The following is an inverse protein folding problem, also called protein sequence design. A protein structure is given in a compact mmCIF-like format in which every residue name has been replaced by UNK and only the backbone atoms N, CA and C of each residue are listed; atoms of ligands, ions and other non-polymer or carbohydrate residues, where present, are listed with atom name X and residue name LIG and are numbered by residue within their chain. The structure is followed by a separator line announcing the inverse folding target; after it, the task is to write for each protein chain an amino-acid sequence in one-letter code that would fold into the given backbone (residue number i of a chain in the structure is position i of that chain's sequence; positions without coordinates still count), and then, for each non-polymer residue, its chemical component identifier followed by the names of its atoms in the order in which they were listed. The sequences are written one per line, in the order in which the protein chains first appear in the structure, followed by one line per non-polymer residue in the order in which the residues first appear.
data_IF_032706335752
#
_entry.id   IF_032706335752
#
_cell.length_a   1.000
_cell.length_b   1.000
_cell.length_c   1.000
_cell.angle_alpha   90.00
_cell.angle_beta   90.00
_cell.angle_gamma   90.00
#
_symmetry.space_group_name_H-M   'P 1'
#
loop_
_entity.id
_entity.type
_entity.pdbx_description
1 polymer ?
#
# COMPACT_ATOMS: atom_id res chain seq x y z
N UNK A 1 -35.94 0.35 -35.04
CA UNK A 1 -34.53 0.07 -34.74
C UNK A 1 -33.39 0.46 -34.58
N UNK A 2 -33.36 1.88 -35.47
CA UNK A 2 -32.22 3.12 -35.10
C UNK A 2 -32.00 3.49 -33.80
N UNK A 3 -32.92 3.81 -32.98
CA UNK A 3 -32.42 4.52 -31.73
C UNK A 3 -32.11 3.68 -30.57
N UNK A 4 -32.38 2.43 -30.67
CA UNK A 4 -31.43 1.20 -29.52
C UNK A 4 -30.29 1.15 -29.62
N UNK A 5 -29.74 1.69 -31.64
CA UNK A 5 -27.99 1.29 -31.52
C UNK A 5 -27.49 2.58 -31.33
N UNK A 6 -28.02 4.02 -31.59
CA UNK A 6 -27.38 5.20 -31.17
C UNK A 6 -27.47 4.89 -29.73
N UNK A 7 -28.43 4.74 -28.60
CA UNK A 7 -28.06 4.06 -27.18
C UNK A 7 -27.12 3.60 -26.91
N UNK A 8 -26.67 2.18 -27.53
CA UNK A 8 -25.79 1.15 -27.29
C UNK A 8 -24.79 2.06 -27.41
N UNK A 9 -24.52 2.42 -28.73
CA UNK A 9 -23.11 3.08 -28.93
C UNK A 9 -22.70 4.17 -28.29
N UNK A 10 -23.58 5.21 -27.60
CA UNK A 10 -23.30 6.35 -26.86
C UNK A 10 -22.93 5.47 -25.84
N UNK A 11 -23.66 4.75 -24.61
CA UNK A 11 -23.19 3.87 -23.61
C UNK A 11 -21.87 3.23 -23.97
N UNK A 12 -21.59 2.43 -25.23
CA UNK A 12 -20.12 2.29 -24.92
C UNK A 12 -18.97 3.26 -25.39
N UNK A 13 -19.70 4.35 -25.78
CA UNK A 13 -18.14 5.37 -25.57
C UNK A 13 -18.73 6.38 -24.70
N UNK A 14 -19.46 6.81 -24.16
CA UNK A 14 -19.03 7.64 -22.68
C UNK A 14 -18.47 6.68 -21.36
N UNK A 15 -19.09 5.35 -21.48
CA UNK A 15 -18.69 4.67 -19.85
C UNK A 15 -16.93 4.55 -20.00
N UNK A 16 -16.60 4.07 -21.18
CA UNK A 16 -14.73 4.27 -21.04
C UNK A 16 -14.27 5.66 -20.96
N UNK A 17 -15.18 6.52 -21.25
CA UNK A 17 -14.23 7.85 -21.27
C UNK A 17 -14.79 8.63 -19.71
N UNK A 18 -15.83 8.10 -19.23
CA UNK A 18 -16.38 8.39 -18.03
C UNK A 18 -15.62 7.42 -16.61
N UNK A 19 -15.38 6.20 -17.49
CA UNK A 19 -14.47 5.45 -17.03
C UNK A 19 -12.96 5.89 -16.27
N UNK A 20 -12.35 6.43 -17.53
CA UNK A 20 -11.03 7.26 -17.54
C UNK A 20 -10.85 8.33 -16.83
N UNK A 21 -11.77 8.80 -16.85
CA UNK A 21 -12.13 10.44 -16.48
C UNK A 21 -11.93 10.16 -14.69
N UNK A 22 -12.81 9.02 -13.87
CA UNK A 22 -12.74 8.84 -12.71
C UNK A 22 -11.28 7.97 -12.46
N UNK A 23 -10.73 7.19 -13.21
CA UNK A 23 -9.34 6.69 -12.95
C UNK A 23 -8.64 7.57 -13.14
N UNK A 24 -8.67 8.80 -13.56
CA UNK A 24 -7.66 9.72 -13.80
C UNK A 24 -7.58 10.91 -12.65
N UNK A 25 -9.07 11.05 -12.31
CA UNK A 25 -9.33 11.91 -10.90
C UNK A 25 -9.06 11.38 -9.92
N UNK A 26 -8.87 9.64 -9.72
CA UNK A 26 -8.68 8.82 -8.52
C UNK A 26 -7.26 8.86 -8.70
N UNK A 27 -6.30 8.73 -9.95
CA UNK A 27 -5.13 9.01 -9.65
C UNK A 27 -4.27 10.15 -9.43
N UNK A 28 -4.98 11.58 -9.78
CA UNK A 28 -4.93 12.31 -9.52
C UNK A 28 -5.13 12.62 -8.10
N UNK A 29 -6.31 12.16 -7.25
CA UNK A 29 -6.40 12.04 -5.67
C UNK A 29 -5.24 11.48 -5.36
N UNK A 30 -4.87 10.42 -5.44
CA UNK A 30 -3.89 9.77 -4.89
C UNK A 30 -2.47 10.30 -5.21
N UNK A 31 -1.64 10.92 -5.63
CA UNK A 31 -0.63 11.99 -5.95
C UNK A 31 -1.25 12.91 -4.98
N UNK A 32 -1.96 13.47 -4.82
CA UNK A 32 -2.40 14.61 -3.62
C UNK A 32 -2.25 14.34 -2.47
N UNK A 33 -2.34 12.85 -2.47
CA UNK A 33 -2.57 12.67 -0.84
C UNK A 33 -0.98 11.84 -0.55
N UNK A 34 -0.14 11.33 -1.78
CA UNK A 34 1.30 10.73 -1.77
C UNK A 34 1.90 12.12 -1.40
N UNK A 35 1.67 13.45 -1.84
CA UNK A 35 1.96 14.58 -1.97
C UNK A 35 1.77 15.47 -0.87
N UNK A 36 0.66 15.18 -0.26
CA UNK A 36 0.19 15.98 0.53
C UNK A 36 0.83 16.49 1.71
N UNK A 37 1.63 17.25 2.56
CA UNK A 37 2.58 17.80 3.68
C UNK A 37 1.78 16.80 4.89
N UNK A 38 2.21 15.97 5.60
CA UNK A 38 1.57 15.31 6.59
C UNK A 38 1.17 16.22 7.82
N UNK A 39 0.99 17.39 7.97
CA UNK A 39 0.24 18.50 8.50
C UNK A 39 -0.48 18.43 9.29
N UNK A 40 -1.09 17.60 9.25
CA UNK A 40 -2.59 17.00 10.48
C UNK A 40 -2.20 16.35 11.39
N UNK A 41 -1.09 15.86 11.94
CA UNK A 41 -0.06 15.40 12.76
C UNK A 41 1.47 15.23 13.03
N UNK A 42 1.95 15.97 12.35
CA UNK A 42 3.39 16.08 12.24
C UNK A 42 3.91 17.43 12.28
N UNK A 43 2.91 18.56 12.54
CA UNK A 43 2.94 20.12 12.88
C UNK A 43 3.01 19.72 14.92
N UNK A 44 2.57 18.10 15.40
CA UNK A 44 3.00 18.35 16.56
C UNK A 44 4.22 17.52 16.80
N UNK A 45 5.30 18.63 16.52
CA UNK A 45 6.46 17.51 17.47
C UNK A 45 6.12 17.11 18.66
N UNK A 46 6.82 16.21 19.05
CA UNK A 46 6.79 16.26 20.51
C UNK A 46 7.28 17.34 21.01
N UNK A 47 6.80 18.13 21.64
CA UNK A 47 6.57 19.23 22.23
C UNK A 47 7.92 19.07 23.18
N UNK A 48 9.93 19.21 22.74
CA UNK A 48 10.57 18.82 23.48
C UNK A 48 10.74 17.35 23.77
N UNK A 49 11.75 16.56 25.13
CA UNK A 49 12.00 15.14 25.11
C UNK A 49 11.05 15.50 26.53
N UNK A 50 10.06 14.57 26.18
CA UNK A 50 8.83 14.04 27.02
C UNK A 50 7.23 14.45 26.51
N UNK A 51 7.05 15.45 26.16
CA UNK A 51 5.79 14.98 25.01
C UNK A 51 5.44 13.76 24.43
N UNK A 52 4.24 13.74 25.02
CA UNK A 52 3.38 12.22 24.31
C UNK A 52 3.20 11.99 22.96
N UNK A 53 3.70 11.01 22.41
CA UNK A 53 3.11 10.80 21.26
C UNK A 53 2.34 10.65 20.07
N UNK A 54 2.56 11.23 18.71
CA UNK A 54 1.18 11.89 18.37
C UNK A 54 0.37 10.37 17.77
N UNK A 55 0.78 9.77 17.66
CA UNK A 55 0.42 8.37 17.23
C UNK A 55 0.46 7.11 18.38
N UNK A 56 -0.44 6.30 18.43
CA UNK A 56 -0.01 4.60 19.24
C UNK A 56 0.83 4.08 18.06
N UNK A 57 0.90 3.99 17.03
CA UNK A 57 1.62 2.93 16.20
C UNK A 57 2.01 3.37 15.33
N UNK A 58 2.91 3.35 14.44
CA UNK A 58 3.50 2.99 13.34
C UNK A 58 3.15 1.84 12.45
N UNK A 59 2.62 1.78 11.46
CA UNK A 59 1.90 0.76 10.56
C UNK A 59 2.26 0.36 8.86
N UNK A 60 3.87 -0.58 9.03
CA UNK A 60 4.67 -0.49 7.95
C UNK A 60 4.10 -1.31 6.74
N UNK A 61 3.70 -1.26 5.80
CA UNK A 61 2.97 -1.74 5.10
C UNK A 61 4.02 -2.69 4.08
N UNK A 62 4.09 -3.68 4.06
CA UNK A 62 4.97 -4.80 3.03
C UNK A 62 4.71 -4.29 1.69
N UNK A 63 5.66 -4.56 1.13
CA UNK A 63 6.12 -4.13 -1.03
C UNK A 63 6.73 -5.91 -1.40
N UNK A 64 8.07 -5.88 -0.82
CA UNK A 64 8.43 -7.39 -1.19
C UNK A 64 9.83 -7.49 -0.23
N UNK A 65 9.61 -8.42 0.31
CA UNK A 65 11.17 -9.41 0.25
C UNK A 65 11.86 -10.31 -0.20
N UNK A 66 12.77 -10.86 -0.48
CA UNK A 66 13.08 -12.03 -0.93
C UNK A 66 14.36 -12.62 0.35
N UNK A 67 14.88 -13.83 -0.45
CA UNK A 67 16.22 -14.15 0.74
C UNK A 67 17.63 -12.80 1.01
N UNK A 68 17.52 -12.64 0.47
CA UNK A 68 18.72 -11.43 1.02
C UNK A 68 18.11 -10.33 2.21
N UNK A 69 16.65 -10.48 2.31
CA UNK A 69 15.96 -9.58 3.26
C UNK A 69 15.05 -8.60 2.39
N UNK A 70 14.60 -7.43 3.23
CA UNK A 70 13.47 -6.23 2.42
C UNK A 70 14.03 -5.71 1.30
N UNK A 71 13.48 -6.01 -0.41
CA UNK A 71 13.67 -4.97 -1.25
C UNK A 71 14.21 -3.58 -1.26
N UNK A 72 14.72 -3.09 -1.85
CA UNK A 72 14.81 -1.31 -1.97
C UNK A 72 13.68 -0.56 -1.99
N UNK A 73 12.79 -1.16 -2.16
CA UNK A 73 11.25 -0.55 -1.85
C UNK A 73 10.91 -0.76 -0.67
N UNK A 74 10.67 -1.95 0.09
CA UNK A 74 10.94 -2.42 1.07
C UNK A 74 11.40 -1.53 2.82
N UNK A 75 12.61 -1.43 2.14
CA UNK A 75 13.63 -0.50 2.86
C UNK A 75 13.95 0.54 3.06
N UNK A 76 13.27 1.46 2.05
CA UNK A 76 13.09 2.78 1.43
C UNK A 76 11.58 3.13 2.89
N UNK A 77 10.45 2.07 3.02
CA UNK A 77 9.51 2.07 3.93
C UNK A 77 9.84 2.08 5.23
N UNK A 78 11.02 0.53 5.56
CA UNK A 78 11.46 0.40 6.46
C UNK A 78 12.28 1.65 7.58
N UNK A 79 13.12 2.14 6.44
CA UNK A 79 14.03 3.34 6.70
C UNK A 79 13.47 4.50 6.80
N UNK A 80 11.95 4.69 6.69
CA UNK A 80 11.44 6.07 7.38
C UNK A 80 10.28 5.45 8.05
N UNK A 81 9.98 4.92 8.63
CA UNK A 81 9.70 4.12 9.58
C UNK A 81 10.66 4.60 10.91
N UNK A 82 11.52 4.14 10.94
CA UNK A 82 12.77 4.14 11.63
C UNK A 82 13.15 5.64 11.98
N UNK A 83 12.88 6.65 10.87
CA UNK A 83 13.25 7.94 11.03
C UNK A 83 12.33 8.44 12.35
N UNK A 84 10.64 8.08 11.77
CA UNK A 84 9.38 8.35 12.38
C UNK A 84 9.61 7.72 13.75
N UNK A 85 10.18 6.84 13.82
CA UNK A 85 10.27 6.10 15.34
C UNK A 85 10.88 6.57 16.45
N UNK A 86 12.17 7.08 15.76
CA UNK A 86 13.43 7.81 16.33
C UNK A 86 12.71 9.39 16.56
N UNK A 87 12.28 9.84 15.64
CA UNK A 87 11.10 11.20 16.23
C UNK A 87 10.23 10.84 17.79
N UNK A 88 10.15 9.70 17.94
CA UNK A 88 8.90 9.54 18.88
C UNK A 88 7.49 9.93 18.33
N UNK A 89 7.53 9.91 17.11
CA UNK A 89 5.95 9.96 16.33
C UNK A 89 5.22 8.69 17.01
N UNK A 90 5.36 7.55 17.00
CA UNK A 90 4.60 6.57 18.11
C UNK A 90 5.94 5.65 18.70
N UNK A 91 5.29 4.86 19.85
CA UNK A 91 6.62 3.88 20.77
C UNK A 91 6.05 2.54 19.69
N UNK A 92 5.65 2.64 19.16
CA UNK A 92 4.82 0.94 18.51
C UNK A 92 5.46 0.99 17.03
N UNK A 93 5.97 -0.05 16.61
CA UNK A 93 6.27 -0.46 14.95
C UNK A 93 5.42 -1.99 14.80
N UNK A 94 3.96 -1.55 14.16
CA UNK A 94 3.34 -2.66 13.57
C UNK A 94 4.00 -3.09 12.35
N UNK A 95 3.93 -4.09 12.02
CA UNK A 95 4.58 -4.48 10.56
C UNK A 95 3.27 -5.39 9.87
N UNK A 96 2.89 -5.67 8.81
CA UNK A 96 2.20 -6.02 8.10
C UNK A 96 2.28 -6.26 6.65
N UNK A 97 2.39 -8.12 6.26
CA UNK A 97 2.47 -8.63 5.00
C UNK A 97 1.91 -9.92 5.31
N UNK A 98 2.50 -10.77 3.89
CA UNK A 98 1.86 -11.92 3.81
C UNK A 98 3.34 -12.50 3.48
N UNK A 99 3.19 -13.91 3.33
CA UNK A 99 4.49 -14.88 2.64
C UNK A 99 4.10 -15.17 1.46
N UNK A 100 5.51 -14.84 0.43
CA UNK A 100 5.51 -15.26 -0.78
C UNK A 100 6.78 -15.61 -1.05
N UNK A 101 6.38 -17.09 -2.08
CA UNK A 101 7.85 -17.85 -2.75
C UNK A 101 8.84 -18.27 -1.15
N UNK A 102 7.76 -18.75 0.14
CA UNK A 102 8.53 -19.00 0.94
C UNK A 102 8.86 -18.23 1.56
N UNK A 103 9.13 -16.66 1.29
CA UNK A 103 9.61 -15.61 2.42
C UNK A 103 8.43 -15.02 2.57
N UNK A 104 8.67 -14.54 4.35
CA UNK A 104 7.65 -14.19 5.00
C UNK A 104 8.29 -12.81 5.10
N UNK A 105 7.61 -11.56 4.86
CA UNK A 105 7.99 -10.66 5.14
C UNK A 105 7.82 -9.80 6.31
N UNK A 106 6.92 -10.02 7.10
CA UNK A 106 6.84 -9.55 8.20
C UNK A 106 7.95 -9.80 8.94
N UNK A 107 8.36 -11.29 9.17
CA UNK A 107 9.47 -11.57 9.81
C UNK A 107 10.75 -10.77 8.99
N UNK A 108 11.18 -10.82 7.97
CA UNK A 108 12.05 -9.70 7.50
C UNK A 108 12.07 -8.02 7.75
N UNK A 109 11.02 -7.90 7.51
CA UNK A 109 10.42 -6.34 8.86
C UNK A 109 11.00 -6.36 9.63
N UNK A 110 10.74 -7.82 10.67
CA UNK A 110 11.02 -7.22 12.17
C UNK A 110 12.46 -7.24 12.12
N UNK A 111 13.25 -8.20 11.47
CA UNK A 111 14.76 -8.17 11.65
C UNK A 111 15.30 -6.83 11.32
N UNK A 112 14.72 -6.45 10.17
CA UNK A 112 15.57 -4.96 9.65
C UNK A 112 15.07 -3.93 10.74
N UNK A 113 13.82 -3.97 11.58
CA UNK A 113 13.82 -2.55 12.44
C UNK A 113 14.67 -3.15 13.93
N UNK A 114 14.55 -4.41 14.39
CA UNK A 114 15.24 -4.45 15.26
C UNK A 114 17.26 -4.04 15.32
N UNK A 115 17.74 -4.89 14.20
CA UNK A 115 18.74 -4.48 13.60
C UNK A 115 18.80 -3.14 13.39
N UNK A 116 17.72 -2.04 13.23
CA UNK A 116 17.73 -0.75 13.46
C UNK A 116 17.44 0.38 14.97
N UNK A 117 17.50 -0.97 15.65
CA UNK A 117 17.40 -0.10 16.89
C UNK A 117 16.29 -0.43 17.68
N UNK A 118 15.22 -0.63 17.06
CA UNK A 118 13.52 -0.67 17.97
C UNK A 118 13.93 -2.09 18.87
N UNK A 119 13.38 -2.14 20.19
CA UNK A 119 13.41 -3.27 20.77
C UNK A 119 12.31 -3.99 20.18
N UNK A 120 12.63 -4.81 20.37
CA UNK A 120 11.83 -6.15 19.98
C UNK A 120 10.14 -6.30 20.06
N UNK A 121 10.12 -6.15 21.90
CA UNK A 121 9.04 -6.11 21.94
C UNK A 121 7.99 -4.75 21.48
N UNK A 122 8.76 -3.77 21.05
CA UNK A 122 8.06 -2.39 20.29
C UNK A 122 7.67 -2.92 18.75
N UNK A 123 8.07 -4.37 18.55
CA UNK A 123 8.01 -4.84 17.07
C UNK A 123 6.54 -5.30 17.30
N UNK A 124 5.72 -5.20 16.71
CA UNK A 124 4.24 -6.07 16.73
C UNK A 124 3.68 -6.25 15.22
N UNK A 125 3.78 -7.67 14.95
CA UNK A 125 2.85 -8.40 13.89
C UNK A 125 1.87 -8.59 13.64
N UNK A 126 0.84 -7.56 12.53
CA UNK A 126 0.04 -7.92 12.23
C UNK A 126 -1.02 -8.32 10.93
N UNK A 127 -1.25 -9.68 11.27
CA UNK A 127 -1.49 -10.90 10.42
C UNK A 127 -3.25 -10.67 10.44
N UNK A 128 -3.92 -11.03 9.83
CA UNK A 128 -3.55 -11.52 7.99
C UNK A 128 -2.63 -10.35 7.12
N UNK A 129 -1.91 -10.39 6.83
CA UNK A 129 -1.08 -8.76 5.77
C UNK A 129 -0.97 -9.58 4.23
N UNK A 130 -1.69 -10.42 3.69
CA UNK A 130 -1.32 -10.83 2.16
C UNK A 130 -2.11 -9.42 1.60
N UNK A 131 -2.98 -8.44 1.83
CA UNK A 131 -3.46 -7.43 0.79
C UNK A 131 -3.56 -6.32 1.40
N UNK A 132 -3.38 -5.02 1.48
CA UNK A 132 -4.45 -3.79 2.29
C UNK A 132 -5.54 -4.05 2.64
N UNK A 133 -6.52 -4.77 1.93
CA UNK A 133 -8.11 -5.21 2.84
C UNK A 133 -7.63 -6.15 4.18
N UNK A 134 -6.49 -7.15 4.22
CA UNK A 134 -6.28 -7.64 5.05
C UNK A 134 -5.79 -7.29 6.54
N UNK A 135 -4.87 -6.59 6.02
CA UNK A 135 -3.87 -5.63 6.53
C UNK A 135 -4.82 -4.90 7.54
N UNK A 136 -5.36 -3.67 7.14
CA UNK A 136 -6.59 -3.31 7.78
C UNK A 136 -7.67 -3.61 8.43
N UNK A 137 -7.93 -4.84 7.97
CA UNK A 137 -9.37 -5.18 8.54
C UNK A 137 -8.55 -6.24 10.24
N UNK A 138 -6.69 -6.58 10.15
CA UNK A 138 -6.49 -7.05 11.31
C UNK A 138 -5.84 -6.11 11.81
N UNK A 139 -5.53 -4.41 11.63
CA UNK A 139 -5.21 -3.53 12.38
C UNK A 139 -6.54 -3.08 13.06
N UNK A 140 -7.59 -2.70 12.60
CA UNK A 140 -8.47 -2.72 13.19
C UNK A 140 -9.69 -3.87 14.54
N UNK A 141 -8.85 -5.12 14.51
CA UNK A 141 -8.92 -5.81 15.01
C UNK A 141 -8.09 -5.90 16.48
N UNK A 142 -7.32 -5.34 16.33
CA UNK A 142 -6.04 -4.45 17.34
C UNK A 142 -6.47 -3.37 18.44
N UNK A 143 -7.47 -2.68 17.89
CA UNK A 143 -8.48 -2.03 18.60
C UNK A 143 -8.60 -0.64 17.92
N UNK A 144 -9.53 0.39 18.75
CA UNK A 144 -9.18 1.92 18.45
C UNK A 144 -7.76 2.86 18.52
N UNK A 145 -7.00 2.50 17.69
CA UNK A 145 -6.13 4.17 17.79
C UNK A 145 -5.70 4.91 17.04
N UNK A 146 -4.80 5.76 16.89
CA UNK A 146 -4.31 6.51 16.07
C UNK A 146 -3.14 6.01 15.07
N UNK A 147 -3.06 5.87 13.60
CA UNK A 147 -2.49 4.78 13.32
C UNK A 147 -1.61 6.20 12.12
N UNK A 148 -0.05 5.57 12.23
CA UNK A 148 0.32 5.87 10.54
C UNK A 148 0.94 5.18 10.01
N UNK A 149 0.24 4.88 8.99
CA UNK A 149 0.39 3.74 7.99
C UNK A 149 2.07 4.63 6.86
N UNK A 150 2.85 3.79 7.24
CA UNK A 150 3.87 3.83 6.56
C UNK A 150 4.16 3.06 5.35
N UNK A 151 4.26 3.34 3.91
CA UNK A 151 3.90 2.48 2.57
C UNK A 151 4.45 3.53 1.19
N UNK A 152 4.33 2.94 0.08
CA UNK A 152 5.24 3.90 -1.05
C UNK A 152 3.72 4.61 -1.19
N UNK A 153 4.70 6.23 -1.84
CA UNK A 153 3.83 7.30 -2.40
C UNK A 153 2.64 6.57 -3.35
N UNK A 154 3.11 5.82 -4.13
CA UNK A 154 1.63 5.50 -5.15
C UNK A 154 0.55 4.51 -4.21
N UNK A 155 0.86 3.96 -2.91
CA UNK A 155 -0.14 3.34 -2.70
C UNK A 155 -0.66 3.61 -1.64
N UNK A 156 -0.28 5.13 -1.13
CA UNK A 156 -1.16 6.01 0.52
C UNK A 156 -2.57 6.10 -0.07
N UNK A 157 -3.35 6.26 -1.65
CA UNK A 157 -4.23 6.72 -1.85
C UNK A 157 -5.46 4.83 -1.67
N UNK A 158 -5.05 3.79 -1.55
CA UNK A 158 -5.39 2.60 -1.77
C UNK A 158 -5.78 2.39 0.20
N UNK A 159 -4.64 2.77 0.60
CA UNK A 159 -4.95 2.52 2.15
C UNK A 159 -5.55 3.41 3.03
N UNK A 160 -5.36 5.01 2.62
CA UNK A 160 -6.16 5.77 3.13
C UNK A 160 -7.78 5.65 2.99
N UNK A 161 -8.03 5.02 1.60
CA UNK A 161 -9.64 4.64 1.29
C UNK A 161 -10.07 3.43 1.82
N UNK A 162 -9.49 2.27 2.09
CA UNK A 162 -9.59 1.13 2.99
C UNK A 162 -9.83 1.89 4.25
N UNK A 163 -8.84 2.65 4.77
CA UNK A 163 -8.86 2.87 6.28
C UNK A 163 -10.51 3.48 6.84
N UNK A 164 -10.30 4.60 5.68
CA UNK A 164 -11.91 5.29 6.09
C UNK A 164 -12.74 4.19 5.90
N UNK A 165 -13.02 3.44 4.96
CA UNK A 165 -14.30 2.34 4.79
C UNK A 165 -14.68 1.51 6.10
N UNK A 166 -13.31 1.26 7.14
CA UNK A 166 -13.05 0.96 8.14
C UNK A 166 -13.59 1.68 9.05
N UNK A 167 -13.66 3.04 9.13
CA UNK A 167 -13.25 3.88 10.14
C UNK A 167 -12.29 4.14 10.96
N UNK A 168 -10.74 3.54 11.01
CA UNK A 168 -10.21 3.47 11.10
C UNK A 168 -9.38 4.89 11.24
N UNK A 169 -8.47 5.29 12.16
CA UNK A 169 -8.04 6.91 12.32
C UNK A 169 -6.43 6.96 11.89
N UNK A 170 -6.37 6.85 11.05
CA UNK A 170 -4.95 6.14 10.06
C UNK A 170 -5.09 7.36 9.11
N UNK A 171 -3.61 8.11 9.12
CA UNK A 171 -2.78 8.51 8.13
C UNK A 171 -1.76 7.99 7.29
N UNK A 172 -1.30 7.90 6.39
CA UNK A 172 -0.15 8.31 5.61
C UNK A 172 0.80 8.56 4.99
N UNK A 173 1.97 8.20 5.91
CA UNK A 173 2.99 8.67 5.67
C UNK A 173 3.98 8.22 4.52
N UNK A 174 4.84 8.86 3.77
CA UNK A 174 5.71 7.86 2.73
C UNK A 174 6.99 8.30 2.71
N UNK A 175 8.06 7.80 2.49
CA UNK A 175 9.13 8.31 2.53
C UNK A 175 10.00 9.39 1.16
N UNK A 176 10.58 9.81 1.46
CA UNK A 176 10.44 11.01 0.79
C UNK A 176 11.16 10.63 -1.17
N UNK A 177 11.81 9.29 -1.12
CA UNK A 177 12.25 8.66 -2.17
C UNK A 177 12.21 7.46 -2.09
N UNK A 178 11.70 6.78 -3.37
CA UNK A 178 11.67 5.36 -3.44
C UNK A 178 11.94 4.66 -4.71
N UNK A 179 12.83 3.28 -5.01
CA UNK A 179 12.82 3.35 -6.13
C UNK A 179 12.42 3.43 -7.45
N UNK A 180 11.09 2.96 -7.46
CA UNK A 180 9.43 2.59 -7.98
C UNK A 180 9.27 4.22 -8.08
N UNK A 181 9.41 5.69 -7.97
CA UNK A 181 9.10 6.68 -7.85
C UNK A 181 9.93 7.36 -8.60
N UNK A 182 11.47 6.85 -8.55
CA UNK A 182 12.38 7.39 -10.02
C UNK A 182 12.31 7.13 -11.37
N UNK A 183 11.43 6.54 -11.58
CA UNK A 183 11.25 6.19 -13.06
C UNK A 183 10.02 6.20 -13.59
N UNK A 184 9.58 7.01 -14.69
CA UNK A 184 8.41 8.06 -14.83
C UNK A 184 7.40 6.97 -15.37
N UNK A 185 8.09 6.33 -16.15
CA UNK A 185 7.27 4.62 -16.80
C UNK A 185 6.61 3.78 -15.91
N UNK A 186 7.79 3.69 -14.80
CA UNK A 186 7.46 2.61 -13.89
C UNK A 186 6.62 3.15 -12.39
N UNK A 187 6.50 4.31 -12.94
CA UNK A 187 5.44 5.30 -11.81
C UNK A 187 4.15 5.39 -12.13
N UNK A 188 4.11 6.09 -13.72
CA UNK A 188 2.80 5.75 -14.26
C UNK A 188 2.31 4.27 -14.28
N UNK A 189 2.98 3.35 -14.58
CA UNK A 189 2.44 1.54 -14.75
C UNK A 189 1.61 1.82 -13.60
N UNK A 190 2.42 2.22 -12.18
CA UNK A 190 2.13 1.54 -10.55
C UNK A 190 1.27 2.53 -9.93
N UNK A 191 1.00 3.60 -10.46
CA UNK A 191 -0.62 4.60 -10.35
C UNK A 191 -1.61 4.11 -11.10
N UNK A 192 -1.35 3.48 -12.35
CA UNK A 192 -2.72 2.96 -13.52
C UNK A 192 -3.09 1.76 -12.66
N UNK A 193 -1.83 0.55 -12.13
CA UNK A 193 -2.54 -0.87 -11.26
C UNK A 193 -3.29 -0.15 -9.83
N UNK A 194 -2.67 0.85 -9.79
CA UNK A 194 -3.22 1.26 -8.23
C UNK A 194 -4.86 1.80 -8.51
N UNK A 195 -4.85 2.98 -9.70
CA UNK A 195 -6.37 3.15 -9.41
C UNK A 195 -6.98 1.91 -9.89
N UNK A 196 -7.00 0.92 -10.62
CA UNK A 196 -7.48 -0.26 -10.71
C UNK A 196 -7.87 -0.81 -9.64
N UNK A 197 -6.83 -1.00 -8.61
CA UNK A 197 -7.25 -1.65 -7.37
C UNK A 197 -7.69 -0.62 -6.79
N UNK A 198 -7.87 0.63 -6.48
CA UNK A 198 -8.94 1.00 -5.92
C UNK A 198 -10.56 0.95 -6.30
N UNK A 199 -10.23 0.97 -7.61
CA UNK A 199 -11.54 0.57 -8.19
C UNK A 199 -12.12 -0.95 -8.03
N UNK A 200 -11.50 -1.92 -7.98
CA UNK A 200 -11.38 -3.14 -7.95
C UNK A 200 -11.91 -3.25 -6.30
N UNK A 201 -11.22 -2.40 -5.12
CA UNK A 201 -11.60 -2.43 -4.03
C UNK A 201 -13.03 -1.84 -3.33
N UNK A 202 -13.34 -0.58 -4.19
CA UNK A 202 -14.70 -0.32 -4.40
C UNK A 202 -15.62 -1.17 -4.60
N UNK A 203 -15.52 -1.96 -5.21
CA UNK A 203 -16.58 -3.53 -5.19
C UNK A 203 -17.35 -4.22 -3.88
N UNK A 204 -17.90 -4.59 -3.58
CA UNK A 204 -18.51 -5.48 -2.54
C UNK A 204 -17.60 -6.42 -2.34
N UNK A 205 -17.61 -6.80 -1.00
CA UNK A 205 -16.62 -7.78 -0.74
C UNK A 205 -16.56 -8.96 -1.25
N UNK A 206 -17.49 -9.87 -1.34
CA UNK A 206 -18.31 -11.03 -1.61
C UNK A 206 -17.50 -11.20 -3.33
N UNK A 207 -17.35 -10.20 -4.22
CA UNK A 207 -17.02 -10.09 -5.18
C UNK A 207 -15.71 -10.54 -5.26
N UNK A 208 -14.51 -9.45 -4.24
CA UNK A 208 -13.56 -9.65 -4.26
C UNK A 208 -12.55 -10.63 -3.70
N UNK A 209 -12.98 -11.33 -2.88
CA UNK A 209 -12.84 -12.23 -2.06
C UNK A 209 -12.57 -13.54 -3.12
N UNK A 210 -12.71 -13.50 -4.20
CA UNK A 210 -13.09 -14.10 -5.44
C UNK A 210 -11.50 -14.30 -6.07
N UNK A 211 -10.69 -13.59 -6.08
CA UNK A 211 -9.89 -13.50 -7.05
C UNK A 211 -8.22 -13.15 -5.36
N UNK A 212 -7.88 -13.92 -5.81
CA UNK A 212 -6.52 -14.24 -5.25
C UNK A 212 -5.44 -12.33 -5.19
N UNK A 213 -5.28 -11.71 -4.57
CA UNK A 213 -4.91 -10.22 -4.65
C UNK A 213 -3.67 -10.86 -3.72
N UNK A 214 -3.16 -11.60 -3.20
CA UNK A 214 -1.67 -12.12 -2.15
C UNK A 214 -0.63 -11.38 -3.31
N UNK A 215 0.22 -11.44 -1.98
CA UNK A 215 1.76 -11.39 -2.57
C UNK A 215 1.91 -12.41 -4.18
N UNK A 216 2.53 -12.17 -4.92
CA UNK A 216 3.11 -13.17 -6.03
C UNK A 216 1.98 -13.09 -6.96
N UNK A 217 0.62 -12.69 -6.55
CA UNK A 217 -0.47 -12.35 -7.90
C UNK A 217 -0.45 -11.89 -9.11
N UNK A 218 -1.54 -11.66 -9.92
CA UNK A 218 -1.33 -11.31 -11.59
C UNK A 218 -0.96 -9.74 -11.11
N UNK A 219 -1.23 -9.03 -9.83
CA UNK A 219 -1.47 -7.65 -9.97
C UNK A 219 -0.28 -6.95 -9.63
N UNK A 220 0.68 -7.96 -9.02
CA UNK A 220 2.24 -7.20 -8.16
C UNK A 220 2.94 -8.09 -9.15
N UNK A 221 2.60 -8.81 -10.11
CA UNK A 221 3.80 -9.15 -11.20
C UNK A 221 3.61 -7.96 -12.61
N UNK A 222 2.82 -8.20 -12.89
CA UNK A 222 2.25 -7.32 -14.32
C UNK A 222 3.32 -5.75 -14.21
N UNK A 223 2.49 -5.03 -13.12
CA UNK A 223 3.52 -3.49 -13.36
C UNK A 223 4.99 -3.57 -13.50
N UNK A 224 5.52 -4.80 -12.75
CA UNK A 224 7.04 -5.16 -13.41
C UNK A 224 7.86 -5.92 -14.37
N UNK A 225 6.46 -6.28 -14.98
CA UNK A 225 6.98 -7.09 -16.21
C UNK A 225 7.13 -5.63 -17.64
N UNK A 226 5.46 -5.05 -17.16
CA UNK A 226 5.60 -4.04 -18.12
C UNK A 226 6.35 -2.80 -18.36
N UNK A 227 7.02 -2.71 -16.74
CA UNK A 227 8.19 -1.61 -17.08
C UNK A 227 9.38 -2.26 -17.15
N UNK A 228 10.16 -3.90 -17.79
CA UNK A 228 10.90 -4.31 -17.80
C UNK A 228 11.75 -4.42 -16.77
N UNK A 229 11.31 -4.58 -15.76
CA UNK A 229 11.54 -4.87 -14.47
C UNK A 229 11.84 -6.33 -13.93
N UNK A 230 11.08 -7.00 -14.73
CA UNK A 230 10.66 -8.47 -14.44
C UNK A 230 10.77 -8.90 -16.53
N UNK A 231 10.98 -10.16 -16.11
CA UNK A 231 10.98 -11.20 -17.04
C UNK A 231 9.82 -11.43 -17.73
N UNK A 232 9.24 -11.61 -18.53
CA UNK A 232 7.95 -11.78 -19.38
C UNK A 232 7.87 -13.20 -18.94
N UNK A 233 8.49 -13.97 -18.56
CA UNK A 233 8.17 -15.48 -18.00
C UNK A 233 7.36 -15.42 -16.45
N UNK A 234 8.14 -14.69 -15.80
CA UNK A 234 7.32 -14.37 -14.10
C UNK A 234 5.78 -14.03 -14.27
N UNK A 235 5.28 -13.87 -15.87
CA UNK A 235 4.17 -13.05 -15.58
C UNK A 235 3.35 -15.00 -15.61
N UNK A 236 4.16 -15.46 -16.79
CA UNK A 236 3.40 -16.89 -17.09
C UNK A 236 3.48 -17.87 -15.88
N UNK A 237 4.33 -17.65 -15.20
CA UNK A 237 4.72 -18.56 -13.61
C UNK A 237 3.48 -17.98 -12.68
N UNK A 238 3.45 -16.82 -12.67
CA UNK A 238 2.00 -16.22 -12.08
C UNK A 238 0.76 -16.86 -12.41
N UNK A 239 0.32 -16.84 -13.58
CA UNK A 239 -0.89 -17.36 -14.62
C UNK A 239 -0.38 -18.73 -13.85
N UNK A 240 0.44 -19.54 -14.13
CA UNK A 240 0.04 -21.34 -13.86
C UNK A 240 0.11 -21.64 -12.67
N UNK A 241 0.37 -20.71 -11.60
CA UNK A 241 0.14 -20.90 -10.10
C UNK A 241 -1.82 -20.53 -9.53
N UNK A 242 -2.26 -19.77 -10.57
CA UNK A 242 -3.31 -19.30 -10.00
C UNK A 242 -4.48 -20.08 -10.63
N UNK A 243 -4.17 -21.09 -11.91
CA UNK A 243 -5.06 -22.56 -12.46
C UNK A 243 -5.32 -23.08 -11.48
#
# INVERSE_FOLDING_TARGET
MPAALAVAAGILVTAPVLGAALLAHRVRRAELVASAPLREWTDRPADGPGAAPSADALVVFAGRADANGPTAELRARLDHSLYLWRLGVAPIVMVSGGVADDIDEVEAMTSYLVEGGVPEDAVVPVRPGDNTRASLRALGACGDGRYVAVSSPYHAFRIRSEARRRRLRLIVSTPPSTPETRHRATHRSLLACEALAVLWYALPETWTRRVDTGPGSLRHVLPHVLSGRRRPRALIDCLRRSS
#
